data_IF_573826251766
#
_entry.id   IF_573826251766
#
_cell.length_a   1.000
_cell.length_b   1.000
_cell.length_c   1.000
_cell.angle_alpha   90.00
_cell.angle_beta   90.00
_cell.angle_gamma   90.00
#
_symmetry.space_group_name_H-M   'P 1'
#
loop_
_entity.id
_entity.type
_entity.pdbx_description
1 polymer ?
#
# COMPACT_ATOMS: atom_id res chain seq x y z
N UNK A 1 26.43 -18.32 -38.11
CA UNK A 1 26.43 -18.96 -39.46
C UNK A 1 27.29 -19.46 -39.88
N UNK A 2 27.28 -19.98 -41.48
CA UNK A 2 28.34 -20.77 -42.09
C UNK A 2 29.69 -20.28 -41.92
N UNK A 3 30.59 -21.88 -41.59
CA UNK A 3 32.16 -21.52 -41.60
C UNK A 3 32.38 -21.07 -40.23
N UNK A 4 31.57 -21.17 -39.05
CA UNK A 4 31.91 -20.85 -37.81
C UNK A 4 31.33 -19.47 -37.56
N UNK A 5 30.90 -18.62 -38.71
CA UNK A 5 30.72 -17.19 -38.13
C UNK A 5 30.16 -16.82 -36.68
N UNK A 6 30.51 -15.78 -36.34
CA UNK A 6 29.85 -15.08 -35.17
C UNK A 6 29.98 -14.17 -34.96
N UNK A 7 29.06 -12.82 -34.70
CA UNK A 7 29.35 -11.14 -34.42
C UNK A 7 28.28 -11.11 -33.46
N UNK A 8 28.76 -10.12 -32.93
CA UNK A 8 27.34 -9.55 -31.75
C UNK A 8 27.47 -7.65 -32.12
N UNK A 9 26.46 -7.62 -32.30
CA UNK A 9 25.57 -6.11 -32.69
C UNK A 9 25.21 -5.48 -31.41
N UNK A 10 25.77 -5.01 -30.98
CA UNK A 10 24.68 -4.32 -30.00
C UNK A 10 23.97 -2.97 -30.53
N UNK A 11 22.76 -2.42 -29.07
CA UNK A 11 21.72 -1.44 -30.02
C UNK A 11 22.33 0.08 -30.12
N UNK A 12 23.23 0.32 -29.58
CA UNK A 12 24.15 1.48 -29.91
C UNK A 12 24.45 1.43 -31.45
N UNK A 13 24.84 0.19 -31.72
CA UNK A 13 25.51 0.55 -33.09
C UNK A 13 24.82 0.36 -34.31
N UNK A 14 23.33 0.31 -33.44
CA UNK A 14 21.88 0.56 -34.95
C UNK A 14 21.84 1.85 -35.26
N UNK A 15 21.46 2.15 -36.58
CA UNK A 15 21.67 3.68 -37.18
C UNK A 15 20.02 4.17 -36.34
N UNK A 16 19.63 5.64 -36.80
CA UNK A 16 18.95 6.24 -36.05
C UNK A 16 17.04 5.73 -36.84
N UNK A 17 17.17 4.75 -37.65
CA UNK A 17 15.94 3.90 -38.28
C UNK A 17 15.93 2.91 -37.38
N UNK A 18 17.10 2.40 -36.72
CA UNK A 18 16.80 1.22 -35.58
C UNK A 18 18.14 -0.31 -36.85
N UNK A 19 18.37 0.17 -37.83
CA UNK A 19 18.61 -1.02 -38.83
C UNK A 19 20.69 -1.13 -38.56
N UNK A 20 20.83 -1.96 -38.47
CA UNK A 20 22.41 -3.00 -39.17
C UNK A 20 22.32 -3.77 -40.29
N UNK A 21 23.70 -2.91 -40.75
CA UNK A 21 23.83 -4.07 -41.94
C UNK A 21 25.15 -4.75 -41.90
N UNK A 22 25.01 -6.00 -42.30
CA UNK A 22 26.57 -6.68 -41.95
C UNK A 22 26.67 -7.28 -43.56
N UNK A 23 27.94 -6.54 -44.11
CA UNK A 23 28.29 -6.85 -45.40
C UNK A 23 29.04 -8.26 -45.55
N UNK A 24 29.18 -8.70 -46.70
CA UNK A 24 30.36 -9.53 -47.19
C UNK A 24 30.73 -10.66 -46.22
N UNK A 25 29.14 -11.69 -46.32
CA UNK A 25 28.73 -12.56 -45.57
C UNK A 25 28.33 -13.57 -46.73
N UNK A 26 29.33 -14.82 -46.13
CA UNK A 26 29.12 -15.58 -47.21
C UNK A 26 27.58 -16.47 -47.39
N UNK A 27 26.76 -16.88 -48.62
CA UNK A 27 25.73 -17.61 -48.74
C UNK A 27 25.43 -18.26 -47.87
N UNK A 28 24.28 -18.34 -46.59
CA UNK A 28 24.12 -20.06 -46.22
C UNK A 28 22.92 -19.71 -44.98
N UNK A 29 22.47 -20.13 -44.33
CA UNK A 29 21.66 -19.97 -43.43
C UNK A 29 22.26 -19.25 -41.81
N UNK A 30 21.52 -18.61 -41.53
CA UNK A 30 22.46 -17.60 -40.10
C UNK A 30 21.36 -16.99 -39.25
N UNK A 31 21.68 -17.70 -37.95
CA UNK A 31 20.81 -17.42 -36.80
C UNK A 31 21.13 -16.40 -35.96
N UNK A 32 20.14 -15.46 -35.83
CA UNK A 32 19.70 -13.97 -35.15
C UNK A 32 19.18 -14.16 -33.68
N UNK A 33 19.79 -13.82 -32.59
CA UNK A 33 19.59 -13.50 -32.08
C UNK A 33 19.36 -12.57 -30.70
N UNK A 34 18.28 -12.36 -30.37
CA UNK A 34 18.02 -10.91 -29.63
C UNK A 34 18.14 -11.03 -28.20
N UNK A 35 19.02 -10.22 -27.41
CA UNK A 35 18.96 -10.18 -25.88
C UNK A 35 18.51 -9.15 -25.73
N UNK A 36 17.45 -9.27 -24.68
CA UNK A 36 16.84 -7.96 -24.82
C UNK A 36 16.74 -7.97 -23.05
N UNK A 37 16.53 -7.12 -21.94
CA UNK A 37 16.17 -7.01 -20.84
C UNK A 37 15.43 -5.96 -20.65
N UNK A 38 13.95 -6.25 -20.22
CA UNK A 38 13.28 -5.08 -20.26
C UNK A 38 13.44 -4.23 -18.71
N UNK A 39 13.19 -3.04 -18.91
CA UNK A 39 13.33 -2.18 -18.04
C UNK A 39 12.68 -2.62 -16.96
N UNK A 40 12.65 -1.99 -14.84
CA UNK A 40 12.45 -2.68 -14.05
C UNK A 40 10.90 -2.21 -13.84
N UNK A 41 9.68 -2.96 -14.44
CA UNK A 41 7.95 -2.60 -13.85
C UNK A 41 7.88 -3.13 -15.24
N UNK A 42 8.34 -3.73 -15.85
CA UNK A 42 7.60 -3.93 -17.41
C UNK A 42 8.21 -5.24 -17.89
N UNK A 43 7.39 -5.70 -18.55
CA UNK A 43 7.32 -7.14 -19.26
C UNK A 43 7.68 -7.21 -20.87
N UNK A 44 8.59 -7.75 -20.97
CA UNK A 44 8.70 -7.44 -22.72
C UNK A 44 8.55 -8.75 -24.02
N UNK A 45 7.67 -8.74 -25.01
CA UNK A 45 7.18 -9.67 -25.53
C UNK A 45 8.21 -9.37 -26.83
N UNK A 46 8.79 -10.22 -27.08
CA UNK A 46 9.99 -10.07 -28.84
C UNK A 46 8.59 -11.18 -29.95
N UNK A 47 8.89 -10.42 -30.51
CA UNK A 47 8.62 -10.94 -32.15
C UNK A 47 9.45 -10.81 -33.28
N UNK A 48 9.63 -11.84 -34.14
CA UNK A 48 10.24 -11.33 -35.46
C UNK A 48 9.70 -11.38 -36.61
N UNK A 49 10.08 -10.75 -37.76
CA UNK A 49 9.93 -11.51 -39.53
C UNK A 49 10.80 -11.25 -39.92
N UNK A 50 10.76 -12.77 -41.26
CA UNK A 50 12.48 -12.61 -41.89
C UNK A 50 11.40 -12.38 -43.66
N UNK A 51 12.59 -11.78 -44.23
CA UNK A 51 12.08 -11.15 -45.36
C UNK A 51 11.02 -10.44 -45.55
N UNK A 52 10.16 -10.18 -44.93
CA UNK A 52 9.02 -9.23 -44.88
C UNK A 52 7.61 -9.82 -44.81
N UNK A 53 8.00 -11.37 -43.98
CA UNK A 53 7.37 -12.63 -44.18
C UNK A 53 6.05 -12.53 -42.77
N UNK A 54 5.56 -13.62 -42.47
CA UNK A 54 4.38 -13.25 -40.93
C UNK A 54 5.31 -12.93 -40.14
N UNK A 55 4.56 -13.01 -38.70
CA UNK A 55 5.04 -12.52 -37.57
C UNK A 55 5.09 -13.74 -36.52
N UNK A 56 6.38 -14.15 -36.04
CA UNK A 56 6.84 -15.07 -35.15
C UNK A 56 7.06 -14.44 -33.76
N UNK A 57 6.91 -15.76 -32.90
CA UNK A 57 6.95 -14.99 -31.78
C UNK A 57 8.45 -15.76 -30.98
N UNK A 58 9.06 -14.99 -30.58
CA UNK A 58 10.23 -15.19 -30.06
C UNK A 58 11.68 -14.08 -29.82
N UNK A 59 12.95 -14.53 -29.67
CA UNK A 59 13.55 -13.57 -29.78
C UNK A 59 15.16 -14.32 -30.70
N UNK A 60 14.29 -15.24 -31.41
CA UNK A 60 15.62 -16.24 -32.66
C UNK A 60 14.92 -16.32 -33.42
N UNK A 61 15.62 -16.04 -34.66
CA UNK A 61 15.42 -16.19 -35.91
C UNK A 61 16.38 -16.91 -36.54
N UNK A 62 15.62 -17.25 -38.07
CA UNK A 62 16.81 -17.72 -38.84
C UNK A 62 16.31 -17.38 -40.25
N UNK A 63 17.56 -16.69 -41.04
CA UNK A 63 17.85 -16.15 -42.38
C UNK A 63 18.23 -16.81 -42.93
N UNK A 64 18.45 -16.78 -44.55
CA UNK A 64 18.60 -17.69 -45.92
C UNK A 64 19.44 -16.17 -46.46
N UNK A 65 20.90 -16.14 -46.04
CA UNK A 65 21.36 -15.09 -46.98
C UNK A 65 21.40 -15.82 -48.61
N UNK A 66 21.49 -15.40 -49.41
CA UNK A 66 21.43 -15.58 -50.86
C UNK A 66 22.69 -15.35 -51.57
N UNK A 67 23.40 -16.08 -52.56
CA UNK A 67 24.39 -15.47 -53.47
C UNK A 67 24.29 -14.12 -53.79
N UNK A 68 24.94 -12.97 -53.37
CA UNK A 68 25.11 -11.40 -53.94
C UNK A 68 23.50 -10.61 -53.83
N UNK A 69 22.67 -11.31 -52.49
CA UNK A 69 21.69 -10.36 -52.17
C UNK A 69 21.67 -10.07 -50.63
N UNK A 70 20.39 -9.35 -50.00
CA UNK A 70 20.34 -9.29 -48.84
C UNK A 70 19.25 -10.19 -48.19
N UNK A 71 19.36 -10.34 -46.91
CA UNK A 71 17.97 -11.12 -46.00
C UNK A 71 17.98 -10.11 -45.02
N UNK A 72 16.37 -9.94 -44.35
CA UNK A 72 16.29 -9.35 -43.44
C UNK A 72 15.60 -9.67 -42.29
N UNK A 73 15.94 -9.33 -41.07
CA UNK A 73 15.67 -10.08 -39.78
C UNK A 73 15.41 -8.77 -38.88
N UNK A 74 13.98 -8.48 -39.29
CA UNK A 74 12.73 -7.39 -37.98
C UNK A 74 12.55 -7.99 -36.81
N UNK A 75 13.38 -7.56 -35.62
CA UNK A 75 12.79 -7.91 -34.20
C UNK A 75 11.87 -7.01 -33.78
N UNK A 76 10.81 -7.07 -33.37
CA UNK A 76 10.00 -6.08 -32.32
C UNK A 76 9.74 -6.34 -31.15
N UNK A 77 10.30 -5.79 -29.90
CA UNK A 77 9.81 -5.60 -28.98
C UNK A 77 8.50 -4.87 -28.32
N UNK A 78 8.04 -5.69 -27.44
CA UNK A 78 6.32 -4.56 -26.99
C UNK A 78 6.97 -4.74 -25.90
N UNK A 79 6.85 -3.71 -25.29
CA UNK A 79 7.57 -3.92 -23.22
C UNK A 79 5.77 -2.91 -22.97
N UNK A 80 5.37 -4.04 -21.86
CA UNK A 80 4.18 -3.72 -21.28
C UNK A 80 4.07 -3.31 -19.75
N UNK A 81 3.76 -1.97 -19.25
CA UNK A 81 3.86 -1.28 -17.68
C UNK A 81 2.90 -2.52 -16.93
N UNK A 82 3.81 -3.07 -15.85
CA UNK A 82 3.11 -3.98 -15.04
C UNK A 82 2.69 -2.82 -13.93
N UNK A 83 1.73 -3.49 -13.88
CA UNK A 83 0.82 -2.61 -12.30
C UNK A 83 -0.27 -3.50 -11.66
N UNK A 84 -0.71 -3.22 -10.40
CA UNK A 84 -1.11 -3.87 -9.15
C UNK A 84 -2.20 -2.68 -8.71
N UNK A 85 -2.67 -2.84 -7.65
CA UNK A 85 -3.64 -2.59 -6.58
C UNK A 85 -3.12 -2.84 -5.06
N UNK A 86 -3.72 -1.55 -4.89
CA UNK A 86 -3.94 -1.24 -3.60
C UNK A 86 -5.20 -1.06 -2.88
N UNK A 87 -5.57 -1.62 -1.58
CA UNK A 87 -6.25 -1.35 -0.95
C UNK A 87 -6.65 -0.99 0.22
N UNK A 88 -6.59 -0.02 0.75
CA UNK A 88 -6.92 0.56 2.24
C UNK A 88 -8.13 0.16 3.00
N UNK A 89 -7.99 -0.14 3.79
CA UNK A 89 -8.78 -0.80 5.05
C UNK A 89 -8.80 0.24 6.08
N UNK A 90 -9.90 1.05 6.89
CA UNK A 90 -9.92 1.72 7.63
C UNK A 90 -11.31 1.03 9.08
N UNK A 91 -10.80 0.44 10.14
CA UNK A 91 -11.57 0.13 11.02
C UNK A 91 -11.29 1.32 12.52
N UNK A 92 -12.27 1.17 12.56
CA UNK A 92 -12.25 1.94 14.45
C UNK A 92 -13.25 1.45 15.39
N UNK A 93 -12.65 1.41 16.23
CA UNK A 93 -12.94 0.70 17.82
C UNK A 93 -13.10 1.23 18.95
N UNK A 94 -13.44 0.32 19.81
CA UNK A 94 -14.08 0.92 21.23
C UNK A 94 -15.40 1.98 21.58
N UNK A 95 -14.46 3.30 22.02
CA UNK A 95 -15.94 3.99 22.27
C UNK A 95 -16.45 5.05 21.14
N UNK A 96 -15.79 5.17 19.90
CA UNK A 96 -15.97 5.88 18.75
C UNK A 96 -16.18 4.84 17.80
N UNK A 97 -17.04 5.21 16.55
CA UNK A 97 -17.50 4.45 15.29
C UNK A 97 -16.37 5.55 14.10
N UNK A 98 -15.94 4.76 12.75
CA UNK A 98 -15.61 5.96 11.71
C UNK A 98 -16.12 6.94 11.80
N UNK A 99 -17.52 7.28 11.92
CA UNK A 99 -18.45 8.45 11.19
C UNK A 99 -18.39 9.44 12.10
N UNK A 100 -17.82 9.31 13.78
CA UNK A 100 -17.41 10.32 14.48
C UNK A 100 -16.10 10.85 14.79
N UNK A 101 -15.53 10.29 13.53
CA UNK A 101 -13.99 10.58 13.64
C UNK A 101 -13.34 10.49 12.25
N UNK A 102 -14.43 10.56 10.94
CA UNK A 102 -13.80 10.66 9.97
C UNK A 102 -12.78 11.98 9.43
N UNK A 103 -13.62 13.14 9.85
CA UNK A 103 -13.04 13.82 9.17
C UNK A 103 -11.47 14.49 10.27
N UNK A 104 -11.05 13.75 11.41
CA UNK A 104 -10.04 13.68 11.17
C UNK A 104 -8.89 13.12 10.98
N UNK A 105 -9.29 12.04 10.30
CA UNK A 105 -8.57 11.15 9.35
C UNK A 105 -7.97 11.37 8.49
N UNK A 106 -6.90 10.71 7.47
CA UNK A 106 -6.09 10.96 6.41
C UNK A 106 -5.54 10.19 6.08
N UNK A 107 -4.82 9.39 5.21
CA UNK A 107 -3.92 8.68 4.55
C UNK A 107 -3.17 9.48 3.63
N UNK A 108 -1.80 9.29 3.45
CA UNK A 108 -0.72 9.97 2.36
C UNK A 108 -0.34 8.62 2.16
N UNK A 109 -0.48 8.22 0.72
CA UNK A 109 0.08 7.37 0.10
C UNK A 109 1.23 7.56 -1.15
N UNK A 110 2.50 7.02 -0.74
CA UNK A 110 3.37 7.49 -1.67
C UNK A 110 4.34 6.31 -2.14
N UNK A 111 4.56 6.15 -3.72
CA UNK A 111 5.04 5.18 -3.92
C UNK A 111 6.23 5.21 -5.51
N UNK A 112 6.30 4.57 -6.10
CA UNK A 112 7.15 4.52 -7.20
C UNK A 112 6.69 5.78 -8.22
N UNK A 113 7.65 6.51 -9.44
CA UNK A 113 7.44 7.00 -10.13
C UNK A 113 7.07 8.54 -9.16
N UNK A 114 7.29 8.72 -8.33
CA UNK A 114 6.49 9.99 -7.56
C UNK A 114 5.21 9.73 -7.05
N UNK A 115 4.94 8.91 -7.38
CA UNK A 115 3.24 8.23 -7.00
C UNK A 115 3.10 8.92 -5.27
N UNK A 116 1.80 9.83 -5.32
CA UNK A 116 1.25 10.23 -4.17
C UNK A 116 -0.07 10.40 -4.54
N UNK A 117 -0.83 10.44 -3.65
CA UNK A 117 -2.63 10.16 -3.47
C UNK A 117 -2.33 10.35 -1.95
N UNK A 118 -3.88 11.49 -1.62
CA UNK A 118 -4.27 11.33 -0.27
C UNK A 118 -5.14 10.57 -0.09
N UNK A 119 -5.99 9.65 0.59
CA UNK A 119 -7.13 9.46 1.20
C UNK A 119 -7.87 10.01 2.20
N UNK A 120 -9.42 10.98 2.36
CA UNK A 120 -9.49 11.16 3.33
C UNK A 120 -10.43 10.27 4.08
N UNK A 121 -10.44 10.54 5.15
CA UNK A 121 -11.70 8.89 6.34
C UNK A 121 -13.20 9.45 5.80
N UNK A 122 -13.93 10.32 5.00
CA UNK A 122 -14.85 10.82 4.69
C UNK A 122 -14.70 10.09 3.19
N UNK A 123 -13.84 9.91 2.75
CA UNK A 123 -13.99 8.70 1.08
C UNK A 123 -14.08 7.70 2.11
N UNK A 124 -13.30 6.94 2.90
CA UNK A 124 -13.48 5.76 3.28
C UNK A 124 -14.97 5.44 4.32
N UNK A 125 -15.52 6.34 4.83
CA UNK A 125 -17.01 6.33 5.24
C UNK A 125 -17.67 6.03 4.10
N UNK A 126 -17.77 6.63 3.06
CA UNK A 126 -18.43 7.04 2.11
C UNK A 126 -18.42 5.36 1.53
N UNK A 127 -16.98 4.89 1.44
CA UNK A 127 -16.93 3.58 1.22
C UNK A 127 -16.99 2.66 1.15
N UNK A 128 -17.95 2.67 2.36
CA UNK A 128 -18.01 1.40 3.76
C UNK A 128 -16.67 0.62 4.14
N UNK A 129 -15.89 1.83 4.68
CA UNK A 129 -14.49 1.49 5.02
C UNK A 129 -13.11 0.88 4.02
N UNK A 130 -13.28 1.11 3.34
CA UNK A 130 -12.44 0.50 2.22
C UNK A 130 -12.51 1.43 0.78
N UNK A 131 -11.29 1.44 0.73
CA UNK A 131 -10.95 2.34 -0.86
C UNK A 131 -9.68 1.48 -1.75
N UNK A 132 -10.29 0.70 -3.13
CA UNK A 132 -8.89 0.37 -4.00
C UNK A 132 -8.61 1.45 -4.91
N UNK A 133 -7.00 1.82 -4.61
CA UNK A 133 -6.59 2.10 -5.81
C UNK A 133 -5.98 1.47 -6.94
N UNK A 134 -6.33 1.48 -8.10
CA UNK A 134 -5.77 0.36 -9.09
C UNK A 134 -5.07 1.05 -10.18
N UNK A 135 -4.39 0.07 -11.29
CA UNK A 135 -3.26 0.77 -12.13
C UNK A 135 -2.22 1.22 -11.25
N UNK A 136 -1.71 1.04 -10.42
CA UNK A 136 -0.27 1.40 -9.34
C UNK A 136 1.02 0.70 -9.91
N UNK A 137 2.03 1.19 -10.62
CA UNK A 137 3.21 0.56 -10.54
C UNK A 137 3.57 0.04 -9.76
N UNK A 138 4.10 -1.57 -10.41
CA UNK A 138 5.27 -2.61 -9.05
C UNK A 138 5.86 -1.64 -8.54
N UNK A 139 6.24 -2.13 -7.34
CA UNK A 139 6.86 -1.97 -6.19
C UNK A 139 6.46 -1.00 -4.85
N UNK A 140 7.20 -0.77 -3.60
CA UNK A 140 6.91 -0.27 -2.77
C UNK A 140 5.93 0.74 -2.40
N UNK A 141 4.81 0.54 -1.75
CA UNK A 141 3.94 1.72 -1.20
C UNK A 141 4.08 2.32 0.06
N UNK A 142 4.14 3.47 0.58
CA UNK A 142 4.19 3.41 2.01
C UNK A 142 3.13 4.31 2.39
N UNK A 143 1.70 3.70 3.21
CA UNK A 143 0.78 4.72 3.61
C UNK A 143 0.89 5.03 4.99
N UNK A 144 0.87 6.44 5.18
CA UNK A 144 1.08 7.06 6.60
C UNK A 144 -0.42 7.60 7.15
N UNK A 145 -1.10 7.15 8.27
CA UNK A 145 -2.73 7.86 8.50
C UNK A 145 -2.20 9.00 9.37
N UNK A 146 -2.65 10.42 8.91
CA UNK A 146 -2.82 11.62 10.44
C UNK A 146 -3.95 11.11 10.34
N UNK A 147 -3.94 11.35 11.98
CA UNK A 147 -5.05 11.12 12.92
C UNK A 147 -4.86 12.17 14.05
N UNK A 148 -6.34 12.73 14.63
CA UNK A 148 -5.60 13.77 16.21
C UNK A 148 -6.10 12.61 17.16
N UNK A 149 -5.90 13.16 18.28
CA UNK A 149 -6.50 12.35 19.32
C UNK A 149 -7.52 13.09 19.93
N UNK A 150 -8.56 12.70 20.81
CA UNK A 150 -9.86 13.20 21.50
C UNK A 150 -9.96 13.64 22.52
N UNK A 151 -9.73 14.46 23.07
CA UNK A 151 -9.85 14.99 24.85
C UNK A 151 -11.04 14.35 25.33
N UNK A 152 -10.45 13.81 26.39
CA UNK A 152 -11.02 12.57 27.11
C UNK A 152 -11.36 11.21 26.74
N UNK A 153 -10.34 11.25 25.38
CA UNK A 153 -9.90 9.19 24.93
C UNK A 153 -8.54 9.07 25.09
N UNK A 154 -8.23 7.98 25.17
CA UNK A 154 -6.71 7.50 25.03
C UNK A 154 -7.13 6.35 23.44
N UNK A 155 -6.58 6.99 22.52
CA UNK A 155 -5.64 6.67 20.99
C UNK A 155 -5.15 5.79 20.80
N UNK A 156 -4.76 4.43 20.31
CA UNK A 156 -4.18 3.56 19.89
C UNK A 156 -4.10 2.94 18.82
N UNK A 157 -3.20 3.12 17.74
CA UNK A 157 -3.02 2.77 16.40
C UNK A 157 -2.86 1.74 15.94
N UNK A 158 -2.79 1.01 15.22
CA UNK A 158 -1.85 -0.24 14.52
C UNK A 158 -2.26 -0.07 13.05
N UNK A 159 -1.96 -1.33 12.49
CA UNK A 159 -1.87 -1.58 11.02
C UNK A 159 -1.67 -2.99 10.88
N UNK A 160 -1.93 -3.74 9.70
CA UNK A 160 -1.35 -5.01 9.22
C UNK A 160 -1.09 -4.91 7.92
N UNK A 161 -0.47 -5.73 6.75
CA UNK A 161 -0.09 -5.54 5.38
C UNK A 161 -0.76 -7.57 5.45
N UNK A 162 -1.44 -7.33 4.63
CA UNK A 162 -1.87 -8.62 3.98
C UNK A 162 -2.30 -9.46 4.83
N UNK A 163 -1.81 -11.14 5.06
CA UNK A 163 -1.83 -11.45 5.81
C UNK A 163 -0.94 -11.48 7.38
N UNK A 164 -0.10 -10.94 7.29
CA UNK A 164 1.09 -10.48 8.22
C UNK A 164 0.18 -10.35 9.77
N UNK A 165 0.91 -10.01 10.67
CA UNK A 165 0.52 -9.70 12.26
C UNK A 165 0.23 -8.08 12.62
N UNK A 166 -0.08 -7.82 13.57
CA UNK A 166 -0.63 -6.71 13.62
C UNK A 166 0.16 -5.81 14.38
N UNK A 167 0.95 -4.77 13.79
CA UNK A 167 1.54 -4.17 14.69
C UNK A 167 1.20 -2.56 14.59
N UNK A 168 1.90 -2.20 15.39
CA UNK A 168 1.63 -1.12 16.51
C UNK A 168 1.94 0.77 15.26
N UNK A 169 1.44 1.56 15.32
CA UNK A 169 1.73 2.53 14.86
C UNK A 169 0.73 2.64 13.31
N UNK A 170 1.29 4.03 13.21
CA UNK A 170 0.71 5.33 11.75
C UNK A 170 1.61 4.76 9.99
N UNK A 171 2.08 3.86 10.22
CA UNK A 171 2.71 3.72 8.83
C UNK A 171 2.61 2.60 8.32
N UNK A 172 2.33 2.26 7.75
CA UNK A 172 2.47 1.12 6.80
C UNK A 172 3.15 0.98 5.19
N UNK A 173 3.90 -0.52 5.09
CA UNK A 173 4.45 -0.40 3.71
C UNK A 173 4.13 -1.66 3.12
N UNK A 174 3.67 -1.66 1.80
CA UNK A 174 3.03 -3.00 1.47
C UNK A 174 3.96 -2.73 -0.32
N UNK A 175 3.92 -3.93 -1.13
CA UNK A 175 4.58 -4.01 -2.12
C UNK A 175 3.52 -4.40 -3.39
N UNK A 176 2.76 -3.96 -4.44
CA UNK A 176 2.31 -3.64 -5.29
C UNK A 176 3.05 -4.59 -6.51
N UNK A 177 2.08 -5.66 -6.23
CA UNK A 177 3.00 -6.79 -7.76
C UNK A 177 1.91 -6.75 -8.84
N UNK A 178 2.67 -7.52 -9.81
CA UNK A 178 1.98 -6.92 -10.94
C UNK A 178 0.32 -8.43 -11.17
N UNK A 179 -0.62 -7.34 -11.58
CA UNK A 179 -1.90 -8.36 -11.68
C UNK A 179 -2.64 -8.40 -10.22
N UNK A 180 -2.07 -7.98 -9.15
CA UNK A 180 -2.11 -8.59 -7.47
C UNK A 180 -2.94 -7.09 -7.00
N UNK A 181 -3.68 -7.53 -6.10
CA UNK A 181 -4.27 -6.70 -4.73
C UNK A 181 -3.44 -6.43 -3.83
N UNK A 182 -2.61 -5.47 -3.17
CA UNK A 182 -2.09 -5.31 -1.83
C UNK A 182 -3.20 -4.84 -1.03
N UNK A 183 -2.77 -5.51 -0.05
CA UNK A 183 -4.35 -4.81 1.22
C UNK A 183 -3.22 -4.58 2.53
N UNK A 184 -3.81 -3.51 3.02
CA UNK A 184 -3.66 -2.65 4.36
C UNK A 184 -4.64 -2.50 5.15
N UNK A 185 -4.58 -2.83 6.21
CA UNK A 185 -5.92 -2.51 6.88
C UNK A 185 -4.84 -1.61 8.23
N UNK A 186 -5.93 0.01 8.61
CA UNK A 186 -5.19 0.19 10.13
C UNK A 186 -6.56 0.16 10.52
N UNK A 187 -5.91 0.23 12.55
CA UNK A 187 -7.18 0.54 13.14
C UNK A 187 -7.06 0.94 14.22
N UNK A 188 -7.90 2.12 14.30
CA UNK A 188 -8.24 3.24 15.44
C UNK A 188 -8.90 2.70 16.71
N UNK A 189 -8.28 2.46 18.08
CA UNK A 189 -8.90 2.55 19.26
C UNK A 189 -9.19 3.20 20.02
N UNK A 190 -10.37 4.17 20.34
CA UNK A 190 -10.44 5.15 20.83
C UNK A 190 -10.98 4.04 22.11
N UNK A 191 -10.26 4.34 23.96
CA UNK A 191 -11.13 4.08 24.72
C UNK A 191 -11.47 5.65 25.95
N UNK A 192 -12.24 5.04 26.42
CA UNK A 192 -12.32 6.42 27.30
C UNK A 192 -11.89 6.84 28.56
N UNK A 193 -11.36 7.75 28.70
CA UNK A 193 -10.61 7.86 30.48
C UNK A 193 -11.30 8.03 30.96
N UNK A 194 -11.33 7.21 31.95
CA UNK A 194 -11.89 7.28 32.83
C UNK A 194 -12.04 8.60 34.12
N UNK A 195 -12.87 9.29 34.82
CA UNK A 195 -12.82 10.35 35.95
C UNK A 195 -12.52 10.03 37.41
N UNK A 196 -12.91 10.63 37.82
CA UNK A 196 -12.80 10.17 39.39
C UNK A 196 -13.79 11.76 40.37
N UNK A 197 -14.73 11.37 41.04
CA UNK A 197 -15.11 11.96 42.26
C UNK A 197 -14.74 11.74 43.34
N UNK A 198 -14.30 13.41 44.07
CA UNK A 198 -14.09 13.04 45.35
C UNK A 198 -14.96 13.66 45.99
N UNK A 199 -15.81 12.77 46.82
CA UNK A 199 -16.67 13.57 48.15
C UNK A 199 -15.71 13.90 49.44
N UNK A 200 -16.06 15.12 49.77
CA UNK A 200 -16.08 15.69 51.18
C UNK A 200 -17.00 16.20 52.03
N UNK A 201 -17.01 15.89 53.94
CA UNK A 201 -17.68 16.14 54.75
C UNK A 201 -17.34 17.18 55.33
N UNK A 202 -18.17 18.36 55.85
CA UNK A 202 -17.98 18.94 56.93
C UNK A 202 -18.56 18.91 58.30
N UNK A 203 -18.55 18.84 59.23
CA UNK A 203 -18.98 18.94 60.66
C UNK A 203 -18.88 19.83 61.32
N UNK A 204 -19.80 20.93 61.46
CA UNK A 204 -19.40 22.03 62.42
C UNK A 204 -20.09 22.09 63.57
N UNK A 205 -20.44 22.62 64.66
CA UNK A 205 -21.16 22.77 66.09
C UNK A 205 -20.51 22.29 67.20
N UNK A 206 -21.48 21.62 67.49
CA UNK A 206 -20.86 20.71 69.00
C UNK A 206 -20.65 19.16 68.83
N UNK A 207 -20.68 18.83 67.84
CA UNK A 207 -20.49 17.86 67.63
C UNK A 207 -18.98 17.59 66.49
N UNK A 208 -17.83 16.66 66.46
CA UNK A 208 -17.43 16.29 65.38
C UNK A 208 -18.00 15.39 64.13
N UNK A 209 -16.86 15.44 63.27
CA UNK A 209 -16.82 14.20 61.97
C UNK A 209 -17.22 12.75 62.28
N UNK A 210 -16.04 12.94 63.30
CA UNK A 210 -15.75 11.49 64.30
C UNK A 210 -17.40 11.12 65.16
N UNK A 211 -17.84 11.82 65.61
CA UNK A 211 -18.98 11.42 66.23
C UNK A 211 -20.31 11.22 65.66
N UNK A 212 -20.59 11.49 64.31
CA UNK A 212 -21.33 11.73 63.61
C UNK A 212 -21.13 10.52 61.97
N UNK A 213 -20.35 10.53 62.20
CA UNK A 213 -19.80 9.81 60.73
C UNK A 213 -20.51 8.06 60.27
N UNK A 214 -21.61 7.53 61.72
CA UNK A 214 -21.76 6.28 61.31
C UNK A 214 -23.51 6.63 60.86
N UNK A 215 -23.58 7.89 61.28
CA UNK A 215 -24.69 8.29 61.10
C UNK A 215 -25.39 9.19 59.55
N UNK A 216 -24.13 8.83 58.72
CA UNK A 216 -23.90 9.96 57.57
C UNK A 216 -23.85 9.02 56.10
N UNK A 217 -25.01 8.87 55.53
CA UNK A 217 -24.69 8.36 53.45
C UNK A 217 -25.20 9.20 52.50
N UNK A 218 -23.95 8.68 51.56
CA UNK A 218 -24.73 9.98 50.20
C UNK A 218 -24.19 8.68 49.48
N UNK A 219 -25.68 8.94 48.88
CA UNK A 219 -25.67 8.01 47.36
C UNK A 219 -25.40 8.82 46.34
N UNK A 220 -24.53 8.41 45.43
CA UNK A 220 -24.44 8.92 43.97
C UNK A 220 -24.59 8.16 42.75
N UNK A 221 -25.75 8.77 42.24
CA UNK A 221 -26.01 8.11 41.09
C UNK A 221 -25.39 8.90 39.72
N UNK A 222 -25.14 8.40 38.57
CA UNK A 222 -24.59 8.80 37.45
C UNK A 222 -24.99 8.02 35.93
N UNK A 223 -24.16 8.04 35.33
CA UNK A 223 -24.37 7.81 33.88
C UNK A 223 -24.59 6.50 33.94
N UNK A 224 -25.22 5.83 32.53
CA UNK A 224 -25.10 4.81 32.27
C UNK A 224 -25.63 3.78 33.31
N UNK A 225 -26.83 3.89 34.84
CA UNK A 225 -27.19 3.23 35.71
C UNK A 225 -26.05 3.18 36.60
N UNK A 226 -25.38 4.34 36.91
CA UNK A 226 -24.15 4.26 37.58
C UNK A 226 -24.99 4.69 38.91
N UNK A 227 -24.73 3.68 40.17
CA UNK A 227 -25.66 3.55 41.83
C UNK A 227 -24.12 3.63 42.79
N UNK A 228 -23.69 3.96 43.45
CA UNK A 228 -23.05 3.94 44.63
C UNK A 228 -23.68 4.56 45.98
N UNK A 229 -23.81 3.76 47.52
CA UNK A 229 -23.83 4.33 48.30
C UNK A 229 -22.39 4.22 49.24
N UNK A 230 -21.66 5.72 49.53
CA UNK A 230 -20.40 5.56 50.38
C UNK A 230 -20.67 6.37 52.14
N UNK A 231 -20.48 5.60 53.26
CA UNK A 231 -20.89 6.19 54.25
C UNK A 231 -20.18 7.01 55.06
N UNK A 232 -20.25 7.47 55.97
CA UNK A 232 -19.35 8.58 56.59
C UNK A 232 -17.96 8.14 57.07
N UNK A 233 -18.31 6.62 57.10
CA UNK A 233 -17.50 6.07 57.86
C UNK A 233 -16.10 5.26 56.78
N UNK A 234 -16.65 5.47 55.90
CA UNK A 234 -15.77 5.75 54.73
C UNK A 234 -15.04 6.85 54.11
N UNK A 235 -15.49 7.91 54.61
CA UNK A 235 -14.62 9.03 54.74
C UNK A 235 -13.31 9.44 55.36
N UNK A 236 -12.12 9.50 54.93
CA UNK A 236 -10.89 9.40 55.38
C UNK A 236 -10.78 11.12 56.53
#
# INVERSE_FOLDING_TARGET
>A
GPNGYSETVSGTQLDTSGSYTIDNLAKGTYTVKETTTGPNGYTVTTTYKVDGGSTEAGATATAAVPNGGTAEVAFTNNYKKQVGSLKLTKTVSGDKTLADVAADISFKITGPDSYSKTVTGAELLTAGGSVQIDGLAVGDYTVVETVAGITGYTLTTSHKVGSGSKVDGKTATAAVTDGATSNIEFVNNYAENPGSLKLTKTVTGDRSFADVKGTISFEIAGPNGYSETVSGTQLD
#
